data_IF_940711686462
#
_entry.id   IF_940711686462
#
_cell.length_a   1.000
_cell.length_b   1.000
_cell.length_c   1.000
_cell.angle_alpha   90.00
_cell.angle_beta   90.00
_cell.angle_gamma   90.00
#
_symmetry.space_group_name_H-M   'P 1'
#
loop_
_entity.id
_entity.type
_entity.pdbx_description
1 polymer ?
#
# COMPACT_ATOMS: atom_id res chain seq x y z
N UNK A 1 80.46 38.52 -53.30
CA UNK A 1 81.60 38.20 -54.47
C UNK A 1 82.54 39.07 -53.34
N UNK A 2 83.62 38.73 -52.98
CA UNK A 2 84.32 37.58 -52.11
C UNK A 2 84.63 36.70 -51.63
N UNK A 3 84.46 35.44 -51.51
CA UNK A 3 85.87 34.35 -51.64
C UNK A 3 86.66 35.03 -50.61
N UNK A 4 87.01 33.34 -50.26
CA UNK A 4 87.37 31.89 -50.24
C UNK A 4 88.46 31.83 -48.94
N UNK A 5 88.11 30.38 -48.71
CA UNK A 5 88.59 29.76 -48.22
C UNK A 5 88.78 29.72 -46.98
N UNK A 6 88.80 27.49 -46.33
CA UNK A 6 89.72 26.80 -45.73
C UNK A 6 89.39 26.50 -44.79
N UNK A 7 88.99 25.01 -44.36
CA UNK A 7 88.36 24.19 -43.49
C UNK A 7 89.46 22.92 -42.91
N UNK A 8 90.25 22.47 -42.00
CA UNK A 8 91.36 21.71 -41.29
C UNK A 8 90.16 21.29 -39.98
N UNK A 9 89.78 20.68 -39.54
CA UNK A 9 90.18 18.82 -38.93
C UNK A 9 90.75 19.28 -37.64
N UNK A 10 89.20 19.23 -36.77
CA UNK A 10 89.03 19.27 -35.22
C UNK A 10 89.04 18.26 -34.47
N UNK A 11 90.01 17.31 -33.70
CA UNK A 11 89.57 15.81 -33.42
C UNK A 11 88.91 15.53 -32.33
N UNK A 12 88.32 14.52 -33.10
CA UNK A 12 86.94 14.12 -31.64
C UNK A 12 88.24 13.02 -30.93
N UNK A 13 87.66 12.95 -29.23
CA UNK A 13 88.13 12.20 -28.62
C UNK A 13 87.43 11.82 -27.50
N UNK A 14 87.08 11.15 -27.33
CA UNK A 14 85.71 10.92 -25.96
C UNK A 14 86.68 10.36 -24.15
N UNK A 15 86.23 11.92 -23.58
CA UNK A 15 86.46 11.68 -22.31
C UNK A 15 85.43 10.63 -21.83
N UNK A 16 85.66 9.75 -20.67
CA UNK A 16 85.41 8.97 -20.16
C UNK A 16 84.44 9.73 -18.67
N UNK A 17 83.50 10.28 -18.44
CA UNK A 17 82.65 10.57 -17.22
C UNK A 17 82.22 9.59 -16.83
N UNK A 18 82.72 9.03 -15.49
CA UNK A 18 82.10 7.75 -14.74
C UNK A 18 80.89 8.55 -14.18
N UNK A 19 79.69 7.99 -14.56
CA UNK A 19 78.20 8.10 -14.06
C UNK A 19 78.13 7.30 -12.71
N UNK A 20 77.88 7.33 -11.26
CA UNK A 20 77.37 6.72 -10.28
C UNK A 20 76.00 6.52 -10.65
N UNK A 21 75.75 5.01 -10.72
CA UNK A 21 74.28 4.03 -11.11
C UNK A 21 73.75 4.67 -9.60
N UNK A 22 72.64 5.44 -9.50
CA UNK A 22 71.92 4.93 -8.14
C UNK A 22 71.04 3.91 -8.14
N UNK A 23 71.25 3.19 -7.02
CA UNK A 23 70.88 1.54 -7.44
C UNK A 23 69.58 2.17 -6.69
N UNK A 24 68.44 1.02 -7.09
CA UNK A 24 67.00 1.77 -7.08
C UNK A 24 66.59 0.68 -5.48
N UNK A 25 65.65 1.39 -4.76
CA UNK A 25 65.53 0.61 -3.39
C UNK A 25 65.26 -0.25 -3.19
N UNK A 26 65.54 -1.51 -2.22
CA UNK A 26 64.92 -2.60 -1.94
C UNK A 26 63.79 -2.62 -1.90
N UNK A 27 62.63 -4.04 -2.34
CA UNK A 27 61.50 -4.39 -2.20
C UNK A 27 61.19 -3.90 -0.58
N UNK A 28 59.64 -3.67 -0.50
CA UNK A 28 59.51 -4.03 0.65
C UNK A 28 59.27 -5.63 0.99
N UNK A 29 59.59 -5.86 2.05
CA UNK A 29 59.51 -7.68 2.60
C UNK A 29 58.16 -7.82 2.39
N UNK A 30 57.78 -9.20 1.80
CA UNK A 30 57.14 -9.90 2.02
C UNK A 30 56.21 -9.58 2.88
N UNK A 31 54.97 -8.87 3.30
CA UNK A 31 53.76 -8.55 4.01
C UNK A 31 53.30 -10.24 4.95
N UNK A 32 54.34 -10.54 6.08
CA UNK A 32 53.83 -11.86 6.56
C UNK A 32 52.52 -12.33 6.54
N UNK A 33 52.22 -13.45 5.90
CA UNK A 33 50.68 -14.15 5.93
C UNK A 33 50.12 -13.93 7.58
N UNK A 34 49.77 -12.97 8.13
CA UNK A 34 48.88 -13.47 9.27
C UNK A 34 47.92 -14.09 8.55
N UNK A 35 47.26 -15.22 9.11
CA UNK A 35 45.48 -15.47 8.87
C UNK A 35 44.90 -14.65 9.23
N UNK A 36 44.33 -14.03 8.01
CA UNK A 36 43.43 -13.07 8.15
C UNK A 36 42.18 -13.81 8.80
N UNK A 37 42.33 -13.18 9.73
CA UNK A 37 40.97 -13.44 11.07
C UNK A 37 39.91 -12.67 10.26
N UNK A 38 38.78 -13.18 9.65
CA UNK A 38 37.85 -12.40 9.34
C UNK A 38 37.12 -11.81 10.84
N UNK A 39 37.53 -10.46 10.11
CA UNK A 39 37.12 -9.38 10.84
C UNK A 39 35.60 -9.56 11.44
N UNK A 40 34.63 -10.34 12.55
CA UNK A 40 33.70 -10.63 12.73
C UNK A 40 32.77 -9.45 12.25
N UNK A 41 32.11 -10.27 11.14
CA UNK A 41 30.93 -9.75 10.39
C UNK A 41 29.70 -9.32 11.52
N UNK A 42 29.86 -8.04 11.59
CA UNK A 42 28.43 -7.18 12.54
C UNK A 42 27.60 -7.80 12.06
N UNK A 43 27.19 -7.84 10.57
CA UNK A 43 25.99 -8.52 10.39
C UNK A 43 25.98 -9.24 9.06
N UNK A 44 24.71 -9.54 8.07
CA UNK A 44 24.86 -10.12 6.62
C UNK A 44 23.71 -9.87 6.49
N UNK A 45 23.81 -9.94 4.33
CA UNK A 45 23.04 -9.18 3.89
C UNK A 45 21.55 -10.52 3.94
N UNK A 46 20.63 -10.00 4.11
CA UNK A 46 19.42 -10.71 3.88
C UNK A 46 19.36 -11.70 2.98
N UNK A 47 19.52 -11.22 1.21
CA UNK A 47 19.99 -12.63 0.07
C UNK A 47 21.04 -13.26 0.39
N UNK A 48 21.67 -13.16 0.99
CA UNK A 48 22.72 -14.52 1.63
C UNK A 48 22.27 -15.70 1.75
N UNK A 49 21.07 -15.36 3.00
CA UNK A 49 20.54 -16.57 3.62
C UNK A 49 20.01 -17.43 2.70
N UNK A 50 19.54 -17.17 1.33
CA UNK A 50 19.03 -18.48 0.62
C UNK A 50 20.55 -19.13 -0.01
N UNK A 51 21.62 -18.62 0.37
CA UNK A 51 22.98 -19.44 -0.14
C UNK A 51 23.20 -20.11 1.17
N UNK A 52 22.87 -20.09 1.91
CA UNK A 52 23.01 -20.89 2.99
C UNK A 52 22.76 -22.63 2.16
N UNK A 53 21.99 -22.49 1.60
CA UNK A 53 21.64 -23.85 0.67
C UNK A 53 22.82 -24.34 0.00
N UNK A 54 23.34 -23.66 -0.18
CA UNK A 54 24.35 -23.83 -1.45
C UNK A 54 26.19 -23.92 -0.59
N UNK A 55 26.05 -23.81 0.28
CA UNK A 55 27.39 -24.26 1.24
C UNK A 55 27.33 -25.51 1.69
N UNK A 56 28.10 -26.22 0.97
CA UNK A 56 27.51 -28.06 1.53
C UNK A 56 28.84 -28.40 2.33
N UNK A 57 28.92 -29.51 3.47
CA UNK A 57 29.60 -29.95 4.11
C UNK A 57 30.56 -30.94 3.09
N UNK A 58 32.05 -31.00 3.43
CA UNK A 58 32.73 -31.73 2.58
C UNK A 58 32.44 -33.56 2.43
N UNK A 59 31.49 -34.76 2.58
CA UNK A 59 30.67 -35.46 2.47
C UNK A 59 29.62 -35.06 1.70
N UNK A 60 29.42 -33.82 1.06
CA UNK A 60 28.33 -33.03 0.35
C UNK A 60 26.95 -33.42 0.76
N UNK A 61 26.62 -34.47 1.84
CA UNK A 61 25.69 -34.91 2.58
C UNK A 61 24.28 -33.78 3.24
N UNK A 62 25.37 -32.89 3.66
CA UNK A 62 24.10 -31.85 4.57
C UNK A 62 25.03 -30.61 3.45
N UNK A 63 23.77 -29.67 4.20
CA UNK A 63 24.45 -27.91 3.91
C UNK A 63 24.47 -27.24 4.93
N UNK A 64 24.42 -26.07 5.16
CA UNK A 64 24.64 -25.34 6.15
C UNK A 64 23.26 -24.96 6.80
N UNK A 65 22.57 -24.97 5.91
CA UNK A 65 20.98 -24.72 6.35
C UNK A 65 20.54 -26.28 6.78
N UNK A 66 20.78 -27.61 6.60
CA UNK A 66 20.37 -28.38 7.17
C UNK A 66 21.15 -28.26 8.94
N UNK A 67 22.35 -27.91 8.73
CA UNK A 67 23.05 -27.33 10.14
C UNK A 67 22.26 -26.70 10.83
N UNK A 68 22.25 -25.39 10.41
CA UNK A 68 21.44 -24.20 11.10
C UNK A 68 20.42 -25.41 12.02
N UNK A 69 19.46 -25.81 10.96
CA UNK A 69 18.09 -26.20 11.35
C UNK A 69 18.51 -27.69 12.66
N UNK A 70 19.58 -28.29 12.85
CA UNK A 70 19.98 -28.96 13.68
C UNK A 70 19.99 -28.54 15.04
N UNK A 71 20.86 -27.30 14.35
CA UNK A 71 21.49 -26.38 15.55
C UNK A 71 20.26 -25.78 16.54
N UNK A 72 19.77 -25.30 15.59
CA UNK A 72 18.35 -25.18 16.39
C UNK A 72 17.16 -25.13 17.33
N UNK A 73 17.33 -26.93 16.72
CA UNK A 73 16.58 -27.78 17.57
C UNK A 73 17.37 -28.05 19.02
N UNK A 74 18.47 -28.21 18.52
CA UNK A 74 19.43 -28.23 19.92
C UNK A 74 19.67 -27.28 20.62
N UNK A 75 19.42 -25.96 20.18
CA UNK A 75 19.45 -24.68 21.34
C UNK A 75 18.45 -24.23 21.26
N UNK A 76 17.23 -23.77 20.70
CA UNK A 76 16.57 -23.20 20.85
C UNK A 76 14.86 -23.58 20.13
N UNK A 77 14.30 -25.00 20.33
CA UNK A 77 13.31 -25.13 19.56
C UNK A 77 12.45 -24.14 19.21
N UNK A 78 12.18 -22.72 20.05
CA UNK A 78 11.22 -22.34 19.34
C UNK A 78 11.40 -21.29 18.47
N UNK A 79 12.74 -21.53 17.71
CA UNK A 79 13.26 -21.11 16.35
C UNK A 79 12.44 -21.91 14.88
N UNK A 80 12.40 -22.81 15.77
CA UNK A 80 11.14 -23.97 14.69
C UNK A 80 10.05 -23.49 14.14
N UNK A 81 9.20 -22.83 15.33
CA UNK A 81 7.60 -22.22 14.99
C UNK A 81 8.04 -20.61 13.96
N UNK A 82 9.17 -19.94 14.16
CA UNK A 82 8.99 -19.06 14.10
C UNK A 82 8.77 -18.70 12.14
N UNK A 83 8.51 -19.80 11.33
CA UNK A 83 7.44 -19.79 10.24
C UNK A 83 6.44 -19.82 10.28
N UNK A 84 5.42 -19.94 11.45
CA UNK A 84 3.99 -19.93 11.41
C UNK A 84 3.83 -18.29 11.89
N UNK A 85 4.87 -17.78 12.90
CA UNK A 85 4.47 -16.49 13.12
C UNK A 85 4.51 -15.73 11.86
N UNK A 86 5.10 -15.55 11.00
CA UNK A 86 5.26 -14.79 9.91
C UNK A 86 4.54 -16.13 8.88
N UNK A 87 3.34 -16.45 8.93
CA UNK A 87 2.52 -16.76 8.25
C UNK A 87 1.95 -15.95 7.16
N UNK A 88 1.21 -14.48 7.59
CA UNK A 88 1.04 -13.50 6.63
C UNK A 88 2.06 -12.77 5.55
N UNK A 89 3.10 -13.06 5.60
CA UNK A 89 4.60 -12.47 5.06
C UNK A 89 3.95 -13.36 2.82
N UNK A 90 3.20 -14.59 2.97
CA UNK A 90 2.87 -14.82 1.87
C UNK A 90 1.68 -14.08 0.96
N UNK A 91 0.81 -13.49 2.27
CA UNK A 91 0.08 -12.39 1.84
C UNK A 91 0.60 -11.28 1.30
N UNK A 92 1.05 -10.85 2.24
CA UNK A 92 2.14 -9.62 1.90
C UNK A 92 2.86 -9.48 0.45
N UNK A 93 3.54 -10.43 0.27
CA UNK A 93 4.11 -10.72 -0.85
C UNK A 93 3.43 -10.43 -2.03
N UNK A 94 2.04 -10.28 -2.16
CA UNK A 94 0.77 -10.16 -2.98
C UNK A 94 0.81 -8.69 -3.08
N UNK A 95 0.98 -8.09 -2.16
CA UNK A 95 0.80 -6.85 -2.60
C UNK A 95 2.10 -5.71 -2.40
N UNK A 96 1.77 -4.94 -4.04
CA UNK A 96 2.74 -4.07 -4.75
C UNK A 96 2.26 -2.45 -3.66
N UNK A 97 3.30 -2.43 -3.28
CA UNK A 97 3.37 -0.77 -2.57
C UNK A 97 3.31 -0.04 -3.77
N UNK A 98 3.76 -0.14 -4.64
CA UNK A 98 3.34 0.81 -6.09
C UNK A 98 1.77 1.09 -6.21
N UNK A 99 0.95 -0.43 -6.26
CA UNK A 99 -0.63 -0.54 -6.54
C UNK A 99 -1.29 0.14 -5.22
N UNK A 100 -0.57 0.32 -4.00
CA UNK A 100 -1.40 1.03 -2.89
C UNK A 100 -1.13 2.48 -3.43
N UNK A 101 0.51 2.81 -3.29
CA UNK A 101 0.40 4.22 -3.51
C UNK A 101 -0.50 4.49 -4.58
N UNK A 102 -0.71 4.01 -5.66
CA UNK A 102 -1.45 4.41 -6.70
C UNK A 102 -3.05 4.62 -6.07
N UNK A 103 -3.26 4.16 -5.28
CA UNK A 103 -5.06 4.03 -4.85
C UNK A 103 -5.03 5.20 -4.01
N UNK A 104 -4.01 4.95 -3.00
CA UNK A 104 -4.20 6.32 -2.19
C UNK A 104 -3.73 7.80 -2.94
N UNK A 105 -3.43 7.87 -4.03
CA UNK A 105 -3.04 9.27 -5.03
C UNK A 105 -4.69 9.47 -5.63
N UNK A 106 -4.81 8.36 -6.18
CA UNK A 106 -6.13 8.86 -6.83
C UNK A 106 -7.37 8.61 -5.57
N UNK A 107 -7.48 8.24 -4.74
CA UNK A 107 -8.52 8.35 -3.62
C UNK A 107 -7.88 10.26 -3.34
N UNK A 108 -7.03 10.74 -3.05
CA UNK A 108 -6.67 11.99 -3.27
C UNK A 108 -7.81 12.91 -4.47
N UNK A 109 -7.13 12.53 -5.62
CA UNK A 109 -7.93 13.20 -6.50
C UNK A 109 -9.28 13.31 -6.26
N UNK A 110 -9.80 12.22 -6.26
CA UNK A 110 -11.78 11.87 -6.31
C UNK A 110 -11.94 12.49 -4.90
N UNK A 111 -11.22 13.01 -3.64
CA UNK A 111 -11.81 14.07 -2.79
C UNK A 111 -12.01 15.29 -3.64
N UNK A 112 -10.58 15.47 -3.84
CA UNK A 112 -10.39 16.48 -4.67
C UNK A 112 -11.94 17.16 -5.67
N UNK A 113 -12.15 16.62 -6.16
CA UNK A 113 -13.35 16.23 -7.53
C UNK A 113 -14.42 16.58 -6.55
N UNK A 114 -14.77 15.93 -5.67
CA UNK A 114 -15.87 16.00 -4.69
C UNK A 114 -15.50 17.57 -4.27
N UNK A 115 -14.72 18.13 -3.97
CA UNK A 115 -14.55 19.63 -2.93
C UNK A 115 -14.78 20.65 -4.21
N UNK A 116 -14.33 20.36 -5.22
CA UNK A 116 -14.45 21.49 -6.16
C UNK A 116 -16.14 21.66 -6.58
N UNK A 117 -17.00 19.99 -6.64
CA UNK A 117 -17.96 19.87 -7.17
C UNK A 117 -19.10 20.59 -6.05
N UNK A 118 -18.62 20.29 -4.88
CA UNK A 118 -19.15 20.77 -3.51
C UNK A 118 -19.22 22.41 -3.80
N UNK A 119 -17.92 23.17 -3.81
CA UNK A 119 -17.86 24.64 -4.08
C UNK A 119 -18.64 24.75 -5.55
N UNK A 120 -19.14 24.46 -6.83
CA UNK A 120 -20.19 24.54 -7.84
C UNK A 120 -21.71 24.77 -7.36
N UNK A 121 -21.62 23.29 -6.46
CA UNK A 121 -23.00 23.43 -5.92
C UNK A 121 -23.59 24.63 -5.22
N UNK A 122 -22.72 24.64 -4.32
CA UNK A 122 -22.54 26.42 -3.18
C UNK A 122 -22.98 27.33 -4.08
N UNK A 123 -22.32 27.39 -5.18
CA UNK A 123 -22.37 28.88 -5.97
C UNK A 123 -23.27 28.60 -6.62
N UNK A 124 -23.98 27.52 -7.05
CA UNK A 124 -25.44 27.47 -7.77
C UNK A 124 -26.46 27.75 -6.82
N UNK A 125 -26.33 27.42 -5.62
CA UNK A 125 -27.45 27.74 -4.39
C UNK A 125 -27.60 29.16 -4.11
N UNK A 126 -26.38 29.79 -4.21
CA UNK A 126 -26.13 31.21 -3.75
C UNK A 126 -27.07 32.00 -5.27
N UNK A 127 -26.63 31.59 -6.24
CA UNK A 127 -27.22 32.45 -7.44
C UNK A 127 -28.71 31.99 -7.56
N UNK A 128 -29.52 30.65 -6.72
CA UNK A 128 -30.74 30.52 -6.83
C UNK A 128 -31.25 31.55 -5.91
N UNK A 129 -31.10 31.36 -4.79
CA UNK A 129 -31.05 32.17 -3.83
C UNK A 129 -31.21 33.80 -3.97
N UNK A 130 -30.59 33.86 -4.64
CA UNK A 130 -30.43 35.79 -5.00
C UNK A 130 -31.78 35.67 -6.31
N UNK A 131 -31.48 34.94 -7.08
CA UNK A 131 -32.84 35.31 -8.27
C UNK A 131 -34.24 34.75 -7.33
N UNK A 132 -34.42 33.88 -6.47
CA UNK A 132 -35.23 34.19 -5.33
C UNK A 132 -36.25 35.37 -4.78
N UNK A 133 -34.97 35.99 -4.12
CA UNK A 133 -35.00 37.32 -3.49
C UNK A 133 -35.24 38.30 -4.08
N UNK A 134 -35.15 38.36 -5.45
CA UNK A 134 -34.93 39.01 -6.37
C UNK A 134 -36.63 39.38 -6.87
N UNK A 135 -37.00 37.81 -7.10
CA UNK A 135 -38.24 37.81 -7.73
C UNK A 135 -39.28 37.78 -6.88
N UNK A 136 -38.94 37.53 -5.61
CA UNK A 136 -39.85 38.00 -4.33
C UNK A 136 -39.88 39.64 -4.24
N UNK A 137 -39.02 40.77 -4.20
CA UNK A 137 -39.04 41.93 -4.27
C UNK A 137 -39.57 42.36 -5.92
N UNK A 138 -39.28 42.06 -6.97
CA UNK A 138 -40.20 42.25 -8.02
C UNK A 138 -41.71 42.39 -7.55
N UNK A 139 -41.88 41.08 -6.99
CA UNK A 139 -43.56 40.85 -6.91
C UNK A 139 -43.74 41.76 -5.59
N UNK A 140 -43.17 41.94 -4.90
CA UNK A 140 -43.87 43.02 -3.63
C UNK A 140 -43.72 44.53 -4.30
N UNK A 141 -43.03 44.83 -5.17
CA UNK A 141 -42.93 46.21 -6.15
C UNK A 141 -43.92 46.06 -7.23
N UNK A 142 -44.39 45.12 -7.67
CA UNK A 142 -45.67 44.97 -8.23
C UNK A 142 -46.98 45.25 -7.85
N UNK A 143 -46.63 44.57 -6.91
CA UNK A 143 -47.95 44.35 -5.59
C UNK A 143 -48.46 45.93 -5.19
N UNK A 144 -47.12 46.66 -4.71
CA UNK A 144 -47.03 47.94 -4.18
C UNK A 144 -47.73 48.98 -4.96
N UNK A 145 -46.88 48.93 -6.31
CA UNK A 145 -47.11 49.51 -7.96
C UNK A 145 -48.86 49.47 -8.13
N UNK A 146 -49.46 48.54 -7.92
CA UNK A 146 -50.87 47.92 -8.50
C UNK A 146 -52.05 48.33 -7.47
N UNK A 147 -51.35 48.54 -5.64
CA UNK A 147 -52.16 49.82 -4.81
C UNK A 147 -51.97 50.60 -5.16
N UNK A 148 -51.06 51.74 -5.56
CA UNK A 148 -50.98 52.91 -5.46
C UNK A 148 -51.31 53.44 -7.19
N UNK A 149 -51.85 52.70 -8.15
CA UNK A 149 -52.73 52.76 -8.87
C UNK A 149 -53.94 53.94 -8.49
N UNK A 150 -53.90 55.03 -9.30
CA UNK A 150 -55.73 55.92 -8.40
C UNK A 150 -56.92 54.97 -8.47
N UNK A 151 -57.95 54.92 -7.48
CA UNK A 151 -59.34 54.33 -7.86
C UNK A 151 -59.96 54.95 -9.58
N UNK A 152 -60.60 54.56 -10.39
CA UNK A 152 -60.82 54.71 -11.53
C UNK A 152 -61.49 55.77 -11.29
N UNK A 153 -61.78 56.99 -12.12
CA UNK A 153 -63.01 58.29 -12.24
C UNK A 153 -64.25 57.90 -11.93
N UNK A 154 -64.91 58.53 -11.04
CA UNK A 154 -66.36 58.15 -11.40
C UNK A 154 -66.92 58.36 -12.77
N UNK A 155 -67.90 58.00 -13.07
CA UNK A 155 -68.40 57.67 -14.42
C UNK A 155 -69.22 59.06 -14.40
N UNK A 156 -68.43 59.89 -15.30
CA UNK A 156 -68.84 61.27 -16.01
C UNK A 156 -70.56 60.96 -16.33
N UNK A 157 -71.50 61.60 -15.90
CA UNK A 157 -72.64 61.17 -15.95
C UNK A 157 -73.25 62.41 -16.59
N UNK A 158 -72.84 62.61 -18.17
CA UNK A 158 -73.06 63.63 -19.04
C UNK A 158 -73.10 62.55 -20.61
N UNK A 159 -74.44 62.60 -21.18
CA UNK A 159 -75.32 62.09 -22.46
C UNK A 159 -75.47 60.86 -21.50
N UNK A 160 -76.89 61.02 -22.18
CA UNK A 160 -78.32 59.63 -22.57
C UNK A 160 -78.09 58.64 -23.70
N UNK A 161 -77.57 58.12 -24.19
CA UNK A 161 -77.73 56.89 -24.98
C UNK A 161 -76.54 56.06 -25.04
N UNK A 162 -76.33 55.14 -23.90
CA UNK A 162 -75.26 54.61 -23.91
C UNK A 162 -75.67 52.91 -23.53
N UNK A 163 -75.90 51.87 -24.12
CA UNK A 163 -76.86 50.59 -24.15
C UNK A 163 -75.91 50.06 -22.92
N UNK A 164 -77.21 49.02 -22.39
CA UNK A 164 -76.95 48.67 -21.05
C UNK A 164 -76.06 47.59 -21.61
N UNK A 165 -75.87 47.03 -22.44
CA UNK A 165 -75.27 45.88 -23.05
C UNK A 165 -73.76 46.13 -22.64
N UNK A 166 -72.96 47.06 -23.01
CA UNK A 166 -71.63 47.63 -23.04
C UNK A 166 -71.62 48.03 -21.35
N UNK A 167 -72.18 48.23 -20.62
CA UNK A 167 -71.65 47.90 -19.47
C UNK A 167 -71.87 46.88 -18.71
N UNK A 168 -72.29 46.15 -19.04
CA UNK A 168 -71.63 44.53 -18.40
C UNK A 168 -70.68 44.39 -19.14
N UNK A 169 -70.66 44.54 -20.29
CA UNK A 169 -69.16 44.05 -21.69
C UNK A 169 -68.08 44.67 -20.37
N UNK A 170 -67.85 46.19 -20.25
CA UNK A 170 -66.98 46.87 -19.16
C UNK A 170 -66.71 46.19 -18.07
N UNK A 171 -67.85 46.17 -17.34
CA UNK A 171 -67.72 44.94 -16.37
C UNK A 171 -67.53 43.83 -15.93
N UNK A 172 -67.62 42.92 -16.95
CA UNK A 172 -66.94 41.52 -17.54
C UNK A 172 -65.71 41.70 -17.76
N UNK A 173 -65.26 42.88 -18.69
CA UNK A 173 -63.95 42.83 -19.09
C UNK A 173 -62.84 43.22 -17.87
N UNK A 174 -63.19 44.09 -16.96
CA UNK A 174 -62.83 44.48 -16.02
C UNK A 174 -62.90 43.08 -14.82
N UNK A 175 -63.65 42.73 -14.39
CA UNK A 175 -63.28 41.49 -14.01
C UNK A 175 -62.50 40.05 -14.39
N UNK A 176 -62.36 40.11 -15.74
CA UNK A 176 -61.63 39.06 -16.44
C UNK A 176 -60.44 39.97 -16.32
N UNK A 177 -60.09 40.64 -16.28
CA UNK A 177 -59.02 41.44 -16.14
C UNK A 177 -57.99 41.51 -14.40
N UNK A 178 -59.09 41.11 -13.75
CA UNK A 178 -58.80 41.01 -12.26
C UNK A 178 -58.71 39.95 -11.99
N UNK A 179 -59.10 39.10 -12.57
CA UNK A 179 -58.70 37.18 -12.58
C UNK A 179 -58.39 36.76 -13.49
N UNK A 180 -57.26 37.38 -14.29
CA UNK A 180 -56.28 37.28 -15.11
C UNK A 180 -55.13 37.47 -14.36
N UNK A 181 -54.90 38.97 -13.53
CA UNK A 181 -53.97 39.64 -12.81
C UNK A 181 -53.65 38.49 -11.55
N UNK A 182 -54.76 37.97 -11.02
CA UNK A 182 -55.43 37.26 -9.65
C UNK A 182 -54.34 35.80 -10.08
N UNK A 183 -54.93 35.27 -11.60
CA UNK A 183 -54.36 34.30 -11.75
C UNK A 183 -52.12 34.18 -12.01
N UNK A 184 -52.42 35.27 -12.75
CA UNK A 184 -50.75 35.65 -12.86
C UNK A 184 -50.11 35.88 -11.55
N UNK A 185 -50.58 36.50 -10.64
CA UNK A 185 -50.08 36.50 -9.06
C UNK A 185 -50.21 35.25 -8.71
N UNK A 186 -50.80 34.48 -8.47
CA UNK A 186 -50.87 33.36 -7.72
C UNK A 186 -50.03 32.20 -8.66
N UNK A 187 -49.69 32.33 -9.83
CA UNK A 187 -48.68 31.48 -10.93
C UNK A 187 -47.47 31.68 -10.59
N UNK A 188 -47.16 33.23 -10.57
CA UNK A 188 -46.08 33.72 -9.79
C UNK A 188 -45.47 33.37 -8.31
N UNK A 189 -46.31 33.07 -7.93
CA UNK A 189 -46.09 32.67 -6.04
C UNK A 189 -45.99 31.54 -6.62
N UNK A 190 -46.91 30.51 -6.83
CA UNK A 190 -46.27 29.11 -6.98
C UNK A 190 -44.85 28.73 -7.35
N UNK A 191 -44.73 29.75 -8.33
CA UNK A 191 -42.46 29.03 -8.91
C UNK A 191 -41.77 29.37 -7.90
N UNK A 192 -42.07 30.61 -7.20
CA UNK A 192 -40.73 31.12 -6.23
C UNK A 192 -41.09 29.83 -5.28
N UNK A 193 -42.36 29.60 -5.04
CA UNK A 193 -42.23 28.85 -4.14
C UNK A 193 -41.52 27.11 -3.82
N UNK A 194 -41.97 26.72 -5.32
CA UNK A 194 -41.04 25.77 -5.79
C UNK A 194 -39.56 25.85 -5.92
N UNK A 195 -39.41 26.94 -6.19
CA UNK A 195 -38.02 27.38 -6.15
C UNK A 195 -37.34 27.35 -4.66
N UNK A 196 -38.08 27.81 -3.61
CA UNK A 196 -37.65 27.54 -2.60
C UNK A 196 -37.21 26.15 -1.95
N UNK A 197 -38.19 25.28 -2.44
CA UNK A 197 -38.45 23.89 -1.83
C UNK A 197 -36.70 23.53 -2.92
N UNK A 198 -36.50 23.63 -3.60
CA UNK A 198 -35.53 23.20 -4.42
C UNK A 198 -34.06 23.94 -3.84
N UNK A 199 -34.26 25.14 -3.21
CA UNK A 199 -33.46 25.56 -2.36
C UNK A 199 -33.01 25.13 -1.10
N UNK A 200 -33.99 24.56 -0.47
CA UNK A 200 -33.44 23.65 0.73
C UNK A 200 -33.32 22.65 0.94
N UNK A 201 -33.42 21.39 -0.50
CA UNK A 201 -32.94 20.54 -1.16
C UNK A 201 -31.86 20.20 -1.20
N UNK A 202 -31.10 21.37 -2.25
CA UNK A 202 -29.88 21.12 -2.69
C UNK A 202 -29.20 22.13 -1.33
N UNK A 203 -29.42 22.74 -0.39
CA UNK A 203 -28.56 23.25 0.55
C UNK A 203 -28.09 21.82 1.83
N UNK A 204 -29.23 20.87 1.73
CA UNK A 204 -29.41 19.39 2.59
C UNK A 204 -28.27 18.75 1.61
N UNK A 205 -28.74 18.79 0.21
CA UNK A 205 -27.45 17.94 -0.17
C UNK A 205 -25.67 18.29 -0.55
N UNK A 206 -25.54 19.85 0.10
CA UNK A 206 -24.39 20.67 0.38
C UNK A 206 -23.63 20.15 1.21
N UNK A 207 -24.86 19.65 2.47
CA UNK A 207 -24.44 19.92 4.11
C UNK A 207 -23.86 18.16 3.61
N UNK A 208 -24.90 17.47 3.44
CA UNK A 208 -24.42 15.97 3.16
C UNK A 208 -22.76 15.56 2.42
N UNK A 209 -22.93 16.28 1.39
CA UNK A 209 -21.33 16.33 0.82
C UNK A 209 -20.06 16.80 1.26
N UNK A 210 -20.44 17.38 1.98
CA UNK A 210 -19.62 18.27 2.79
C UNK A 210 -19.08 17.21 3.94
N UNK A 211 -20.16 16.70 5.11
CA UNK A 211 -19.76 16.03 5.56
C UNK A 211 -19.06 14.51 5.04
N UNK A 212 -19.68 13.46 3.99
CA UNK A 212 -18.84 13.05 3.55
C UNK A 212 -16.95 13.55 3.02
N UNK A 213 -17.03 14.71 2.50
CA UNK A 213 -15.90 14.68 2.32
C UNK A 213 -15.05 14.47 3.02
N UNK A 214 -15.34 15.31 4.51
CA UNK A 214 -14.71 15.49 5.92
C UNK A 214 -14.50 14.12 6.04
N UNK A 215 -15.40 13.06 6.39
CA UNK A 215 -15.36 12.09 6.49
C UNK A 215 -14.29 11.22 6.02
N UNK A 216 -14.23 11.37 4.49
CA UNK A 216 -13.49 10.83 3.51
C UNK A 216 -11.95 11.50 3.53
N UNK A 217 -11.86 12.66 3.89
CA UNK A 217 -10.69 13.54 4.33
C UNK A 217 -9.93 12.49 5.33
N UNK A 218 -10.40 12.41 6.38
CA UNK A 218 -10.32 12.05 8.22
C UNK A 218 -9.46 10.59 7.80
N UNK A 219 -10.59 9.91 7.01
CA UNK A 219 -9.97 7.96 6.49
C UNK A 219 -8.49 8.28 5.50
N UNK A 220 -8.42 9.32 4.81
CA UNK A 220 -7.44 9.21 3.46
C UNK A 220 -6.06 10.23 5.03
N UNK A 221 -6.24 10.75 5.68
CA UNK A 221 -5.26 10.76 6.67
C UNK A 221 -4.61 9.67 7.26
N UNK A 222 -5.69 8.91 7.96
CA UNK A 222 -5.37 7.84 8.58
C UNK A 222 -4.37 6.76 7.70
N UNK A 223 -4.86 6.39 6.41
CA UNK A 223 -4.25 6.15 5.79
C UNK A 223 -2.87 6.27 4.87
N UNK A 224 -2.37 7.67 5.04
CA UNK A 224 -1.26 8.33 5.09
C UNK A 224 -0.57 8.04 6.16
N UNK A 225 -1.38 8.33 7.84
CA UNK A 225 -0.23 7.79 8.97
C UNK A 225 0.19 6.18 8.97
N UNK A 226 -0.98 5.18 8.47
CA UNK A 226 -0.13 4.08 8.41
C UNK A 226 0.82 3.79 7.33
N UNK A 227 0.79 4.69 6.12
CA UNK A 227 1.72 4.30 5.40
C UNK A 227 3.19 5.50 5.57
N UNK A 228 3.29 6.18 6.67
CA UNK A 228 4.13 6.48 6.87
C UNK A 228 4.83 5.81 8.52
N UNK A 229 3.95 5.20 8.87
CA UNK A 229 4.34 4.43 9.73
C UNK A 229 4.76 2.88 9.17
N UNK A 230 4.19 2.24 8.36
CA UNK A 230 4.81 1.47 7.46
C UNK A 230 6.38 1.67 6.77
N UNK A 231 6.89 2.93 6.26
CA UNK A 231 7.95 3.18 5.70
C UNK A 231 8.78 3.25 6.81
N UNK A 232 8.63 4.13 8.26
CA UNK A 232 9.21 3.98 9.05
C UNK A 232 9.86 2.59 9.86
N UNK A 233 9.12 1.91 9.83
CA UNK A 233 9.14 0.55 10.40
C UNK A 233 9.77 -0.48 9.17
N UNK A 234 9.83 0.15 8.15
CA UNK A 234 10.38 -0.82 6.70
C UNK A 234 12.06 -0.25 6.74
N UNK A 235 12.61 1.27 6.54
CA UNK A 235 13.40 1.53 7.23
C UNK A 235 14.37 1.22 8.40
N UNK A 236 13.76 1.02 9.46
CA UNK A 236 14.64 0.36 10.57
C UNK A 236 14.79 -0.86 10.32
N UNK A 237 14.03 -1.64 9.52
CA UNK A 237 14.36 -3.15 8.85
C UNK A 237 15.70 -3.44 8.20
N UNK A 238 15.58 -2.14 6.79
CA UNK A 238 16.53 -1.84 6.03
C UNK A 238 18.01 -2.26 6.81
N UNK A 239 17.75 -0.98 7.65
CA UNK A 239 18.88 -0.79 8.78
C UNK A 239 19.93 -1.88 8.95
N UNK A 240 18.65 -2.43 9.76
CA UNK A 240 18.79 -3.82 10.61
C UNK A 240 19.83 -4.88 9.75
N UNK A 241 19.38 -5.12 8.68
CA UNK A 241 19.70 -6.26 7.81
C UNK A 241 20.88 -5.67 6.89
N UNK A 242 21.60 -4.45 7.17
CA UNK A 242 22.70 -3.68 6.62
C UNK A 242 22.40 -3.53 5.12
N UNK A 243 21.47 -3.84 4.63
CA UNK A 243 21.47 -2.81 3.36
C UNK A 243 21.54 -1.70 2.88
N UNK A 244 21.86 -0.58 4.12
CA UNK A 244 22.30 0.67 4.06
C UNK A 244 23.13 0.94 5.46
N UNK A 245 24.11 1.59 5.55
CA UNK A 245 24.50 2.77 6.70
C UNK A 245 23.84 3.41 7.34
N UNK A 246 23.67 3.81 8.62
CA UNK A 246 22.90 4.46 9.44
C UNK A 246 23.39 6.07 9.04
N UNK A 247 24.55 6.21 8.59
CA UNK A 247 24.95 7.70 7.54
C UNK A 247 24.14 7.99 6.58
N UNK A 248 23.94 6.99 5.62
CA UNK A 248 22.87 7.17 4.40
C UNK A 248 21.78 7.65 4.63
N UNK A 249 20.90 7.82 6.21
CA UNK A 249 19.40 7.83 6.08
C UNK A 249 19.60 9.00 6.82
N UNK A 250 20.26 9.44 7.79
CA UNK A 250 20.30 10.96 8.45
C UNK A 250 20.52 12.07 7.66
N UNK A 251 21.32 12.08 6.85
CA UNK A 251 21.52 13.29 5.56
C UNK A 251 20.03 14.10 4.60
N UNK A 252 18.94 12.87 4.62
CA UNK A 252 17.88 13.50 4.26
C UNK A 252 16.75 14.12 5.21
N UNK A 253 17.02 14.10 6.56
CA UNK A 253 16.57 15.07 7.49
C UNK A 253 16.71 15.99 7.69
N UNK A 254 16.30 17.11 6.57
CA UNK A 254 16.29 18.48 7.33
C UNK A 254 14.41 18.94 6.52
N UNK A 255 13.68 18.94 7.50
CA UNK A 255 12.00 19.39 7.85
C UNK A 255 12.33 20.56 8.00
N UNK A 256 12.19 21.37 7.18
CA UNK A 256 11.87 23.44 7.49
C UNK A 256 10.57 22.97 8.85
N UNK A 257 11.22 23.30 10.33
CA UNK A 257 9.87 23.63 11.03
C UNK A 257 9.40 25.30 10.59
N UNK A 258 8.08 24.85 10.02
CA UNK A 258 7.12 25.81 10.25
C UNK A 258 6.59 26.30 11.60
N UNK A 259 6.71 27.09 12.33
CA UNK A 259 6.33 27.79 12.66
C UNK A 259 4.22 28.16 12.83
N UNK A 260 3.88 28.17 13.09
CA UNK A 260 2.72 28.32 13.35
C UNK A 260 2.25 29.55 13.71
N UNK A 261 2.14 30.75 12.48
CA UNK A 261 2.25 32.03 12.87
C UNK A 261 0.53 32.58 12.12
N UNK A 262 -0.64 33.10 13.02
CA UNK A 262 -1.92 32.75 12.50
C UNK A 262 -1.82 34.32 11.70
N UNK A 263 -2.52 34.16 10.65
CA UNK A 263 -3.35 35.45 9.84
C UNK A 263 -4.31 34.39 9.22
N UNK A 264 -5.61 34.95 8.84
CA UNK A 264 -6.98 34.61 8.57
C UNK A 264 -7.39 34.67 7.38
N UNK A 265 -6.15 34.31 6.58
CA UNK A 265 -6.58 34.85 4.73
C UNK A 265 -6.84 33.28 4.11
N UNK A 266 -8.04 33.11 3.18
CA UNK A 266 -8.12 32.24 2.71
C UNK A 266 -7.07 31.40 1.57
N UNK A 267 -5.86 32.05 1.20
CA UNK A 267 -4.66 32.22 0.60
C UNK A 267 -3.84 30.97 1.11
N UNK A 268 -3.89 31.28 2.62
CA UNK A 268 -2.88 30.91 3.90
C UNK A 268 -3.29 29.37 3.68
N UNK A 269 -4.66 29.02 3.55
CA UNK A 269 -5.43 27.76 3.53
C UNK A 269 -4.99 26.98 2.42
N UNK A 270 -4.99 27.70 1.19
CA UNK A 270 -4.76 26.87 0.08
C UNK A 270 -3.03 26.79 0.00
N UNK A 271 -2.16 27.47 0.34
CA UNK A 271 -1.19 27.06 0.26
C UNK A 271 -0.61 26.08 0.89
N UNK A 272 -1.40 26.18 2.18
CA UNK A 272 -0.74 24.76 3.19
C UNK A 272 -1.58 23.81 2.42
N UNK A 273 -2.43 23.87 2.10
CA UNK A 273 -2.98 22.55 1.46
C UNK A 273 -1.58 21.96 0.26
N UNK A 274 -1.63 22.81 -0.31
CA UNK A 274 -0.29 22.76 -1.78
C UNK A 274 0.52 22.36 -1.21
N UNK A 275 1.38 22.97 -0.05
CA UNK A 275 2.52 22.41 0.69
C UNK A 275 2.35 20.98 1.27
N UNK A 276 0.86 20.57 1.68
CA UNK A 276 0.62 19.37 2.35
C UNK A 276 0.70 18.32 1.09
N UNK A 277 0.24 18.65 0.26
CA UNK A 277 0.09 17.84 -1.02
C UNK A 277 1.86 17.44 -1.75
N UNK A 278 2.67 18.66 -1.53
CA UNK A 278 3.44 18.19 -2.28
C UNK A 278 4.55 17.66 -1.10
N UNK A 279 4.69 17.73 0.21
CA UNK A 279 5.04 16.76 0.72
C UNK A 279 4.74 15.13 0.91
N UNK A 280 3.50 14.77 0.54
CA UNK A 280 2.84 13.65 0.83
C UNK A 280 3.13 13.10 -0.81
N UNK A 281 3.33 13.69 -1.99
CA UNK A 281 3.21 13.52 -3.07
C UNK A 281 5.37 12.96 -2.92
N UNK A 282 6.25 13.92 -2.03
CA UNK A 282 7.48 13.44 -2.19
C UNK A 282 7.84 12.33 -1.30
N UNK A 283 6.84 11.90 -0.24
CA UNK A 283 6.73 10.80 0.94
C UNK A 283 6.52 9.71 -0.37
N UNK A 284 5.21 9.51 -0.93
CA UNK A 284 4.96 8.63 -2.24
C UNK A 284 6.19 8.43 -3.18
N UNK A 285 6.61 9.39 -3.69
CA UNK A 285 7.93 9.42 -4.70
C UNK A 285 9.24 8.76 -3.94
N UNK A 286 9.74 8.73 -2.80
CA UNK A 286 10.67 8.14 -1.88
C UNK A 286 10.31 6.99 -1.98
N UNK A 287 9.11 6.37 -1.97
CA UNK A 287 9.16 5.31 -1.23
C UNK A 287 9.31 4.36 -2.84
N UNK A 288 8.51 5.08 -4.17
CA UNK A 288 8.48 4.58 -5.03
C UNK A 288 9.86 4.67 -6.06
N UNK A 289 10.66 5.62 -5.56
CA UNK A 289 11.91 5.75 -6.80
C UNK A 289 13.04 5.92 -5.96
N UNK A 290 13.07 6.01 -4.22
CA UNK A 290 14.20 5.42 -3.12
C UNK A 290 14.96 4.39 -3.84
N UNK A 291 16.35 4.54 -3.96
CA UNK A 291 17.29 3.36 -4.19
C UNK A 291 17.19 2.11 -3.02
N UNK A 292 15.78 1.64 -3.34
CA UNK A 292 15.33 0.53 -1.90
C UNK A 292 14.91 -0.43 -2.65
N UNK A 293 15.14 -1.47 -2.24
CA UNK A 293 14.52 -2.99 -2.62
C UNK A 293 12.77 -2.63 -2.05
N UNK A 294 11.88 -2.93 -2.74
CA UNK A 294 10.57 -2.47 -2.17
C UNK A 294 10.30 -3.80 -1.23
N UNK A 295 9.35 -3.66 -0.56
CA UNK A 295 9.70 -4.77 0.95
C UNK A 295 9.32 -6.07 0.46
N UNK A 296 7.98 -5.75 -0.72
CA UNK A 296 8.14 -7.03 -1.56
C UNK A 296 8.87 -8.41 -1.44
N UNK A 297 10.26 -7.63 -2.25
CA UNK A 297 10.94 -8.38 -2.68
C UNK A 297 11.97 -9.65 -1.07
N UNK A 298 12.00 -8.64 0.09
CA UNK A 298 12.57 -8.93 1.14
C UNK A 298 11.73 -10.27 1.71
N UNK A 299 10.62 -9.38 2.06
CA UNK A 299 9.47 -10.46 2.15
C UNK A 299 9.39 -11.80 1.58
N UNK A 300 9.60 -11.69 0.02
CA UNK A 300 9.69 -13.06 -0.78
C UNK A 300 11.03 -13.98 -0.19
N UNK A 301 12.16 -13.92 -0.07
CA UNK A 301 13.63 -13.79 0.50
C UNK A 301 13.17 -14.20 2.02
N UNK A 302 12.57 -14.08 2.93
CA UNK A 302 12.21 -14.31 4.23
C UNK A 302 11.17 -15.71 4.31
N UNK A 303 10.40 -15.56 3.05
CA UNK A 303 9.06 -16.63 3.08
C UNK A 303 9.98 -17.90 2.69
N UNK A 304 10.59 -17.53 1.42
CA UNK A 304 11.51 -18.70 0.88
C UNK A 304 12.73 -19.29 1.76
N UNK A 305 13.62 -18.56 2.59
CA UNK A 305 14.21 -18.97 3.22
C UNK A 305 13.68 -19.79 4.44
N UNK A 306 12.05 -19.53 5.69
CA UNK A 306 11.80 -20.28 6.03
C UNK A 306 11.30 -21.34 5.25
N UNK A 307 11.01 -21.75 3.79
CA UNK A 307 10.33 -22.88 3.28
C UNK A 307 11.50 -23.92 3.33
N UNK A 308 12.60 -23.45 2.85
CA UNK A 308 13.60 -24.07 2.73
C UNK A 308 14.55 -24.46 3.97
N UNK A 309 13.95 -23.94 5.02
CA UNK A 309 14.25 -24.18 6.63
C UNK A 309 13.50 -25.33 7.27
N UNK A 310 12.34 -24.62 7.04
CA UNK A 310 11.23 -26.32 7.34
C UNK A 310 11.66 -27.16 6.66
N UNK A 311 12.21 -27.26 5.05
CA UNK A 311 12.32 -28.19 4.47
C UNK A 311 13.47 -29.03 5.05
N UNK A 312 14.85 -28.74 5.00
CA UNK A 312 15.44 -29.05 5.78
C UNK A 312 15.05 -29.40 7.23
N UNK A 313 15.19 -28.97 8.06
CA UNK A 313 14.42 -29.35 9.32
C UNK A 313 13.84 -31.08 9.32
N UNK A 314 12.66 -31.44 8.31
CA UNK A 314 12.39 -32.15 8.32
C UNK A 314 13.34 -33.21 7.40
N UNK A 315 13.65 -32.86 6.61
CA UNK A 315 15.09 -34.22 5.89
C UNK A 315 15.55 -34.30 7.18
N UNK A 316 16.11 -33.79 8.09
CA UNK A 316 16.74 -34.23 8.96
C UNK A 316 16.53 -35.13 9.99
N UNK A 317 15.07 -34.92 10.63
CA UNK A 317 14.00 -35.59 11.28
C UNK A 317 13.84 -37.42 10.46
N UNK A 318 13.90 -36.73 9.37
CA UNK A 318 13.49 -38.36 8.49
C UNK A 318 14.89 -38.95 8.47
N UNK A 319 16.04 -38.43 8.28
CA UNK A 319 17.59 -38.95 8.42
C UNK A 319 17.43 -39.86 9.36
N UNK A 320 17.28 -38.81 10.51
CA UNK A 320 17.29 -39.84 12.02
C UNK A 320 16.27 -40.51 12.38
N UNK A 321 15.06 -40.53 11.67
CA UNK A 321 14.46 -41.96 11.84
C UNK A 321 14.68 -42.72 10.77
N UNK A 322 15.61 -42.32 9.65
CA UNK A 322 16.01 -43.88 8.78
C UNK A 322 17.08 -44.69 9.86
N UNK A 323 18.09 -44.10 10.23
CA UNK A 323 19.20 -43.82 11.33
C UNK A 323 18.47 -45.42 12.75
N UNK A 324 17.73 -44.27 13.19
CA UNK A 324 16.91 -44.91 13.83
C UNK A 324 16.32 -46.69 14.08
N UNK A 325 16.00 -46.95 12.31
CA UNK A 325 15.47 -48.01 12.03
C UNK A 325 16.56 -49.16 11.48
N UNK A 326 17.42 -48.15 10.80
CA UNK A 326 18.76 -49.30 10.72
C UNK A 326 19.23 -49.88 11.91
N UNK A 327 19.89 -48.94 12.87
CA UNK A 327 20.09 -49.15 14.40
C UNK A 327 19.26 -50.35 15.00
N UNK A 328 18.04 -50.45 14.79
CA UNK A 328 16.75 -51.19 15.29
C UNK A 328 17.31 -52.56 14.51
N UNK A 329 17.43 -52.39 13.35
CA UNK A 329 17.66 -53.77 12.59
C UNK A 329 18.89 -53.79 12.40
N UNK A 330 19.72 -53.66 12.58
CA UNK A 330 21.29 -53.90 13.19
C UNK A 330 21.67 -54.54 14.15
N UNK A 331 20.69 -54.11 14.84
CA UNK A 331 20.58 -54.92 16.41
C UNK A 331 19.63 -56.17 16.77
N UNK A 332 18.93 -56.62 15.73
CA UNK A 332 18.29 -57.18 15.53
C UNK A 332 18.97 -58.71 14.63
N UNK A 333 19.91 -58.63 14.25
CA UNK A 333 20.95 -58.61 13.63
C UNK A 333 22.32 -59.27 14.05
N UNK A 334 22.80 -58.61 14.99
CA UNK A 334 24.16 -58.39 15.94
C UNK A 334 23.93 -59.49 16.86
N UNK A 335 22.43 -60.43 17.11
CA UNK A 335 22.62 -61.00 18.37
C UNK A 335 22.99 -62.52 18.06
N UNK A 336 24.05 -63.01 18.08
CA UNK A 336 24.24 -64.72 17.46
C UNK A 336 23.62 -65.71 17.64
N UNK A 337 22.85 -66.19 16.48
CA UNK A 337 21.81 -67.47 16.33
C UNK A 337 22.17 -67.99 17.87
N UNK A 338 21.75 -68.37 18.59
CA UNK A 338 21.70 -69.15 19.44
C UNK A 338 21.36 -70.33 18.89
N UNK A 339 21.94 -71.66 19.10
CA UNK A 339 22.02 -73.16 18.24
C UNK A 339 20.39 -73.57 18.20
N UNK A 340 19.50 -73.69 17.32
CA UNK A 340 18.52 -74.06 17.40
C UNK A 340 18.47 -75.79 18.12
N UNK A 341 17.23 -75.86 19.23
CA UNK A 341 17.31 -76.85 20.25
C UNK A 341 17.04 -78.29 18.60
N UNK A 342 17.65 -78.86 18.61
CA UNK A 342 17.27 -79.96 17.89
C UNK A 342 15.69 -80.45 17.63
N UNK A 343 15.06 -80.94 16.90
CA UNK A 343 13.73 -81.30 16.83
C UNK A 343 13.27 -82.97 17.43
N UNK A 344 12.71 -83.01 18.60
CA UNK A 344 12.00 -84.02 19.45
C UNK A 344 11.73 -85.44 18.17
N UNK A 345 11.97 -86.01 18.23
CA UNK A 345 11.28 -87.43 17.64
C UNK A 345 9.94 -88.27 17.50
N UNK A 346 9.53 -88.39 16.68
CA UNK A 346 8.01 -88.57 16.63
C UNK A 346 7.66 -89.87 17.89
N UNK A 347 6.39 -89.23 18.63
CA UNK A 347 5.43 -90.23 19.20
C UNK A 347 4.01 -90.18 18.32
N UNK A 348 3.05 -91.21 17.93
CA UNK A 348 2.20 -91.16 17.68
C UNK A 348 0.84 -90.98 18.29
N UNK A 349 -0.18 -90.52 17.98
CA UNK A 349 -1.69 -90.99 18.74
C UNK A 349 -2.61 -90.20 19.04
N UNK A 350 -3.66 -90.13 18.01
CA UNK A 350 -5.09 -89.75 18.03
C UNK A 350 -5.47 -89.16 19.43
N UNK A 351 -6.19 -87.83 18.62
CA UNK A 351 -8.19 -87.75 18.88
C UNK A 351 -8.41 -86.28 18.69
N UNK A 352 -9.16 -86.33 17.63
CA UNK A 352 -9.85 -85.06 17.82
C UNK A 352 -11.13 -85.08 18.44
N UNK A 353 -12.21 -83.93 18.29
CA UNK A 353 -12.46 -82.71 17.69
C UNK A 353 -13.19 -81.69 18.94
N UNK A 354 -13.04 -80.53 17.72
CA UNK A 354 -14.38 -79.71 17.91
C UNK A 354 -14.40 -78.21 18.79
N UNK A 355 -14.93 -77.27 17.90
CA UNK A 355 -15.32 -75.98 18.91
C UNK A 355 -14.56 -74.82 19.10
N UNK A 356 -14.63 -73.20 18.48
CA UNK A 356 -16.18 -73.05 17.93
C UNK A 356 -14.93 -71.15 17.92
N UNK A 357 -15.81 -70.19 17.61
CA UNK A 357 -15.94 -68.59 17.60
C UNK A 357 -14.24 -68.08 17.75
N UNK A 358 -14.36 -66.75 16.97
CA UNK A 358 -15.73 -65.76 16.81
C UNK A 358 -14.66 -65.05 15.99
N UNK A 359 -15.34 -64.56 14.56
CA UNK A 359 -14.74 -63.45 13.51
C UNK A 359 -15.57 -62.30 14.27
N UNK A 360 -15.84 -61.37 14.30
CA UNK A 360 -17.00 -60.22 14.22
C UNK A 360 -16.77 -59.22 12.59
N UNK A 361 -17.94 -59.25 12.10
CA UNK A 361 -18.47 -59.15 11.21
C UNK A 361 -18.28 -57.03 11.46
N UNK A 362 -18.35 -56.41 9.92
CA UNK A 362 -19.09 -55.31 9.68
C UNK A 362 -20.05 -55.02 9.86
N UNK A 363 -20.54 -53.97 10.06
CA UNK A 363 -21.16 -53.28 8.86
C UNK A 363 -21.34 -51.34 8.90
N UNK A 364 -21.43 -50.73 8.07
CA UNK A 364 -21.99 -49.54 7.59
C UNK A 364 -21.19 -48.70 7.02
N UNK A 365 -21.05 -47.99 5.99
CA UNK A 365 -22.52 -47.73 4.66
C UNK A 365 -22.62 -46.38 4.42
N UNK A 366 -22.00 -45.58 3.53
CA UNK A 366 -23.13 -44.71 2.48
C UNK A 366 -23.26 -43.21 2.90
N UNK A 367 -23.40 -42.43 1.93
CA UNK A 367 -24.06 -41.36 1.74
C UNK A 367 -23.73 -40.03 2.15
N UNK A 368 -23.47 -38.85 1.52
CA UNK A 368 -24.44 -38.32 0.56
C UNK A 368 -23.88 -37.32 -0.15
N UNK A 369 -23.93 -37.41 -1.15
CA UNK A 369 -23.79 -36.30 -2.23
C UNK A 369 -24.84 -35.19 -1.87
N UNK A 370 -24.77 -33.95 -2.04
CA UNK A 370 -25.10 -33.18 -3.02
C UNK A 370 -24.28 -31.82 -3.43
N UNK A 371 -24.50 -30.92 -4.23
CA UNK A 371 -24.37 -29.86 -4.03
C UNK A 371 -24.99 -28.73 -4.19
N UNK A 372 -25.18 -27.79 -3.84
CA UNK A 372 -25.71 -26.49 -4.36
C UNK A 372 -25.22 -25.14 -3.50
N UNK A 373 -24.36 -24.08 -4.65
CA UNK A 373 -24.93 -23.20 -5.50
C UNK A 373 -25.50 -21.89 -4.07
N UNK A 374 -24.63 -20.69 -4.50
CA UNK A 374 -25.21 -19.38 -4.44
C UNK A 374 -24.53 -18.64 -2.70
N UNK A 375 -23.48 -17.97 -3.05
CA UNK A 375 -24.00 -16.81 -2.88
C UNK A 375 -22.41 -16.08 -4.18
#
# INVERSE_FOLDING_TARGET
MPHNSSKAAEWDGPSSGLREQSSPPPPPPPSSFLPQQQQGAAGFRLHSLLKLRDVRSMDNKFNLMHYLANMATNTNPRLLNLPDEFSHLSKLEQYRTKDIMDQVLEHQKTIRKLASFQQRLERKVEELTKAVEEGVERSAAAASAAAALPPPPPPVSAFPRFNKDRRIELGARSRDQEVARQAFESAAAGEVERLKEEIVNAKIVVEKVEKFIKDAQVRFDDLVDLVEVLDESWRSTAIYFGEKSSTDVIDMVTFPQTSIAGTEDDAAAELFNLHQLQQQQQTVNRMLTGPRKPPEEIFGVIHEFFRHFREAHLQNEDILMRERRQATIAKRYSYPSSPSPAPPAAAAGSSNPTSASSRPPSPFAMAKRSVSRLL
#
